data_IF_476226918206
#
_entry.id   IF_476226918206
#
_cell.length_a   1.000
_cell.length_b   1.000
_cell.length_c   1.000
_cell.angle_alpha   90.00
_cell.angle_beta   90.00
_cell.angle_gamma   90.00
#
_symmetry.space_group_name_H-M   'P 1'
#
loop_
_entity.id
_entity.type
_entity.pdbx_description
1 polymer ?
#
# COMPACT_ATOMS: atom_id res chain seq x y z
N UNK A 1 -0.13 -17.20 6.78
CA UNK A 1 0.11 -15.87 7.61
C UNK A 1 0.71 -15.36 7.41
N UNK A 2 0.54 -13.79 7.10
CA UNK A 2 1.27 -12.68 6.27
C UNK A 2 2.10 -12.60 7.47
N UNK A 3 3.76 -12.60 7.14
CA UNK A 3 4.77 -11.76 7.75
C UNK A 3 4.70 -10.29 7.75
N UNK A 4 4.78 -9.55 9.12
CA UNK A 4 4.50 -7.73 8.60
C UNK A 4 5.75 -7.85 9.16
N UNK A 5 7.14 -6.70 9.27
CA UNK A 5 8.42 -6.21 9.83
C UNK A 5 8.20 -4.72 9.63
N UNK A 6 8.52 -4.02 10.70
CA UNK A 6 8.35 -2.54 10.93
C UNK A 6 9.58 -2.30 11.18
N UNK A 7 9.79 -0.70 10.59
CA UNK A 7 11.03 -0.14 10.72
C UNK A 7 10.68 2.14 11.18
N UNK A 8 11.00 2.23 11.45
CA UNK A 8 10.67 4.02 11.24
C UNK A 8 9.81 4.09 10.22
N UNK A 9 8.93 4.67 10.21
CA UNK A 9 8.48 5.17 8.64
C UNK A 9 8.05 4.20 7.66
N UNK A 10 8.30 3.02 7.05
CA UNK A 10 8.56 1.86 6.68
C UNK A 10 7.60 0.65 7.47
N UNK A 11 6.36 0.47 6.83
CA UNK A 11 5.88 -0.95 6.81
C UNK A 11 5.76 -1.62 5.94
N UNK A 12 6.75 -3.29 5.90
CA UNK A 12 6.63 -4.04 5.18
C UNK A 12 5.85 -5.24 5.52
N UNK A 13 5.42 -5.79 4.46
CA UNK A 13 3.60 -6.76 4.43
C UNK A 13 4.02 -8.14 3.60
N UNK A 14 4.89 -8.78 4.16
CA UNK A 14 4.88 -9.97 3.28
C UNK A 14 3.57 -11.10 3.22
N UNK A 15 3.17 -11.07 2.09
CA UNK A 15 1.90 -11.99 1.31
C UNK A 15 2.15 -13.08 1.00
N UNK A 16 1.40 -13.92 2.04
CA UNK A 16 1.60 -15.27 1.35
C UNK A 16 1.32 -16.15 0.48
N UNK A 17 -0.01 -15.59 0.18
CA UNK A 17 -1.04 -16.15 -0.83
C UNK A 17 -2.23 -15.15 -1.24
N UNK A 18 -2.34 -15.24 -2.28
CA UNK A 18 -3.84 -14.24 -2.70
C UNK A 18 -4.99 -14.38 -2.21
N UNK A 19 -5.44 -13.39 -1.49
CA UNK A 19 -7.24 -13.14 -1.12
C UNK A 19 -7.52 -12.52 -1.82
N UNK A 20 -8.84 -13.12 -2.16
CA UNK A 20 -10.05 -12.63 -2.68
C UNK A 20 -10.51 -11.75 -2.04
N UNK A 21 -10.48 -10.69 -2.57
CA UNK A 21 -11.42 -9.12 -1.43
C UNK A 21 -10.65 -8.53 -0.97
N UNK A 22 -11.27 -7.44 -0.36
CA UNK A 22 -10.61 -6.23 0.32
C UNK A 22 -10.11 -6.64 1.26
N UNK A 23 -8.94 -6.58 1.94
CA UNK A 23 -8.05 -7.05 2.82
C UNK A 23 -7.61 -6.07 3.73
N UNK A 24 -8.30 -6.03 5.00
CA UNK A 24 -7.63 -4.20 5.91
C UNK A 24 -6.41 -4.11 6.33
N UNK A 25 -5.58 -3.45 6.81
CA UNK A 25 -4.38 -3.29 7.46
C UNK A 25 -4.57 -3.99 8.41
N UNK A 26 -5.50 -4.13 9.59
CA UNK A 26 -5.90 -4.62 10.79
C UNK A 26 -5.37 -6.43 10.45
N UNK A 27 -5.90 -6.86 9.31
CA UNK A 27 -6.17 -7.82 8.72
C UNK A 27 -5.02 -8.73 8.74
N UNK A 28 -4.09 -7.73 7.60
CA UNK A 28 -2.89 -8.10 7.00
C UNK A 28 -2.03 -8.48 8.61
N UNK A 29 -2.08 -7.88 9.60
CA UNK A 29 -1.45 -8.18 10.68
C UNK A 29 -0.66 -6.89 11.35
N UNK A 30 -1.30 -5.60 10.69
CA UNK A 30 -0.16 -4.38 10.82
C UNK A 30 -0.58 -4.09 12.34
N UNK A 31 0.05 -3.29 12.98
CA UNK A 31 -0.29 -3.18 14.44
C UNK A 31 -0.53 -1.62 14.41
N UNK A 32 -1.34 -1.26 16.04
CA UNK A 32 -1.27 -0.22 16.21
C UNK A 32 0.12 0.84 16.98
N UNK A 33 0.87 0.07 17.20
CA UNK A 33 1.42 1.13 17.27
C UNK A 33 2.62 1.63 16.13
N UNK A 34 2.20 1.51 14.71
CA UNK A 34 3.19 1.70 13.53
C UNK A 34 2.67 2.10 13.32
N UNK A 35 1.54 3.30 13.42
CA UNK A 35 0.51 4.12 13.12
C UNK A 35 0.79 5.54 12.88
N UNK A 36 1.37 6.07 13.70
CA UNK A 36 1.98 7.44 14.25
C UNK A 36 3.05 7.64 12.56
N UNK A 37 3.05 8.73 11.81
CA UNK A 37 3.94 9.28 10.83
C UNK A 37 4.06 10.23 11.43
N UNK A 38 5.24 10.34 12.11
CA UNK A 38 5.78 11.68 12.84
C UNK A 38 6.94 12.57 11.88
N UNK A 39 7.18 11.75 11.15
CA UNK A 39 8.33 12.24 9.94
C UNK A 39 7.54 13.13 8.82
N UNK A 40 6.17 12.94 8.50
CA UNK A 40 4.90 13.15 7.31
C UNK A 40 5.71 12.43 6.11
N UNK A 41 6.72 11.12 6.50
CA UNK A 41 7.02 9.88 5.75
C UNK A 41 6.98 8.65 5.99
N UNK A 42 5.90 8.12 4.74
CA UNK A 42 6.03 6.59 4.58
C UNK A 42 6.11 5.99 3.90
N UNK A 43 6.42 4.65 4.24
CA UNK A 43 6.56 3.74 3.20
C UNK A 43 6.05 2.45 3.47
N UNK A 44 4.83 1.92 2.32
CA UNK A 44 4.40 0.98 2.88
C UNK A 44 4.91 -0.13 1.92
N UNK A 45 5.73 -1.23 1.88
CA UNK A 45 6.49 -2.48 1.35
C UNK A 45 5.32 -3.23 1.58
N UNK A 46 4.93 -3.93 0.00
CA UNK A 46 4.25 -4.86 -0.37
C UNK A 46 4.86 -6.41 -0.54
N UNK A 47 5.22 -7.09 0.02
CA UNK A 47 6.35 -8.57 -0.52
C UNK A 47 5.69 -9.40 -1.58
N UNK A 48 5.14 -9.61 -2.45
CA UNK A 48 4.64 -10.20 -3.62
C UNK A 48 5.15 -11.50 -3.98
N UNK A 49 6.80 -12.07 -3.57
CA UNK A 49 7.27 -13.46 -4.03
C UNK A 49 6.89 -14.45 -4.31
N UNK A 50 5.64 -14.96 -2.88
CA UNK A 50 5.48 -15.64 -2.93
C UNK A 50 3.90 -15.87 -3.45
N UNK A 51 3.63 -15.13 -4.12
CA UNK A 51 1.95 -14.95 -5.22
C UNK A 51 2.91 -15.73 -6.40
N UNK A 52 2.00 -17.05 -6.90
CA UNK A 52 2.51 -17.47 -8.02
C UNK A 52 1.14 -16.90 -9.17
N UNK A 53 0.05 -16.91 -9.20
CA UNK A 53 -0.95 -16.61 -9.66
C UNK A 53 -1.94 -15.08 -9.05
N UNK A 54 -1.42 -14.24 -9.73
CA UNK A 54 -1.75 -12.89 -9.52
C UNK A 54 -2.86 -12.50 -9.54
N UNK A 55 -3.94 -12.80 -10.88
CA UNK A 55 -5.46 -12.80 -11.20
C UNK A 55 -5.44 -11.70 -10.81
N UNK A 56 -5.16 -10.66 -11.29
CA UNK A 56 -5.48 -9.02 -10.40
C UNK A 56 -7.33 -8.51 -10.68
N UNK A 57 -7.69 -8.18 -10.03
CA UNK A 57 -8.42 -6.76 -10.14
C UNK A 57 -8.80 -6.22 -11.37
N UNK A 58 -9.62 -5.94 -12.05
CA UNK A 58 -9.92 -5.11 -13.21
C UNK A 58 -9.02 -3.53 -12.64
N UNK A 59 -9.02 -3.56 -11.59
CA UNK A 59 -8.74 -1.82 -10.74
C UNK A 59 -8.16 -2.56 -9.47
N UNK A 60 -6.73 -3.07 -9.34
CA UNK A 60 -6.59 -3.07 -8.01
C UNK A 60 -5.87 -1.75 -7.32
N UNK A 61 -6.85 -2.14 -6.22
CA UNK A 61 -6.68 -0.51 -5.52
C UNK A 61 -6.08 -0.71 -3.92
N UNK A 62 -5.07 0.26 -4.02
CA UNK A 62 -5.18 0.60 -2.45
C UNK A 62 -5.75 1.54 -1.49
N UNK A 63 -6.53 1.71 -0.24
CA UNK A 63 -7.26 2.78 0.18
C UNK A 63 -6.19 2.99 1.40
N UNK A 64 -6.03 4.13 1.76
CA UNK A 64 -5.46 4.99 2.69
C UNK A 64 -6.22 5.45 3.59
N UNK A 65 -6.48 4.97 4.84
CA UNK A 65 -7.62 6.38 5.64
C UNK A 65 -6.54 6.37 6.70
N UNK A 66 -6.46 8.26 7.20
CA UNK A 66 -5.57 8.80 8.27
C UNK A 66 -6.57 10.03 8.95
N UNK A 67 -6.58 9.94 10.34
CA UNK A 67 -7.53 10.77 10.98
C UNK A 67 -7.50 12.50 10.75
N UNK A 68 -6.32 12.96 10.19
CA UNK A 68 -6.45 14.10 10.03
C UNK A 68 -6.60 14.23 8.67
N UNK A 69 -7.64 15.90 8.73
CA UNK A 69 -7.57 16.09 7.71
C UNK A 69 -6.06 16.91 7.03
N UNK A 70 -5.83 16.39 6.13
CA UNK A 70 -4.37 16.77 5.14
C UNK A 70 -4.36 17.74 4.13
N UNK A 71 -3.63 18.60 3.93
CA UNK A 71 -3.78 19.82 3.02
C UNK A 71 -3.48 19.21 1.72
N UNK A 72 -2.23 18.45 1.50
CA UNK A 72 -1.72 18.00 0.59
C UNK A 72 -0.66 16.57 0.43
N UNK A 73 -1.27 15.91 -0.08
CA UNK A 73 -0.37 14.69 0.27
C UNK A 73 -0.16 13.93 -1.30
N UNK A 74 1.43 13.43 -1.44
CA UNK A 74 2.26 13.60 -2.79
C UNK A 74 2.39 11.62 -2.21
N UNK A 75 1.80 10.39 -3.30
CA UNK A 75 1.96 9.13 -3.40
C UNK A 75 2.66 9.09 -4.55
N UNK A 76 3.46 7.74 -4.69
CA UNK A 76 4.03 7.44 -5.11
C UNK A 76 4.24 5.61 -5.33
N UNK A 77 3.14 4.87 -6.21
CA UNK A 77 3.41 3.62 -6.42
C UNK A 77 4.72 3.17 -7.34
N UNK A 78 5.60 2.58 -6.63
CA UNK A 78 6.88 1.32 -7.25
C UNK A 78 6.59 0.19 -7.24
N UNK A 79 6.31 -0.32 -8.82
CA UNK A 79 6.43 -2.08 -8.80
C UNK A 79 7.57 -2.57 -9.68
N UNK A 80 8.38 -3.50 -8.97
CA UNK A 80 9.89 -3.95 -9.40
C UNK A 80 10.66 -2.52 -10.02
N UNK A 81 10.42 -1.60 -9.31
CA UNK A 81 11.77 -0.70 -9.27
C UNK A 81 11.19 0.21 -10.49
N UNK A 82 9.95 0.57 -11.35
CA UNK A 82 9.38 1.36 -11.52
C UNK A 82 8.15 2.24 -11.69
N UNK A 83 7.74 3.43 -11.29
CA UNK A 83 6.89 3.97 -10.90
C UNK A 83 5.81 3.57 -11.61
N UNK A 84 4.83 3.53 -11.35
CA UNK A 84 3.42 3.24 -11.81
C UNK A 84 2.36 3.82 -11.31
N UNK A 85 2.66 4.73 -10.65
CA UNK A 85 1.28 5.66 -9.81
C UNK A 85 2.45 6.90 -9.95
N UNK A 86 1.53 8.18 -9.94
CA UNK A 86 2.76 9.23 -9.02
C UNK A 86 1.12 10.05 -9.30
N UNK A 87 0.58 10.31 -7.94
CA UNK A 87 -0.89 11.06 -7.34
C UNK A 87 -0.50 12.43 -6.05
N UNK A 88 -0.92 13.48 -6.38
CA UNK A 88 -1.06 14.60 -5.88
C UNK A 88 -2.66 14.14 -5.07
N UNK A 89 -2.61 14.41 -3.78
CA UNK A 89 -4.31 14.54 -3.73
C UNK A 89 -4.81 16.26 -2.69
N UNK A 90 -5.03 16.78 -3.08
CA UNK A 90 -5.50 17.65 -2.57
C UNK A 90 -6.93 17.50 -1.10
N UNK A 91 -6.84 18.24 0.08
CA UNK A 91 -7.65 18.56 1.20
C UNK A 91 -8.39 16.85 1.44
N UNK A 92 -8.28 16.43 2.26
CA UNK A 92 -9.09 15.09 3.05
C UNK A 92 -8.22 14.25 4.12
N UNK A 93 -9.07 12.83 4.64
CA UNK A 93 -8.80 12.11 5.16
C UNK A 93 -8.24 11.06 4.80
N UNK A 94 -8.30 10.24 3.41
CA UNK A 94 -7.30 9.29 2.60
C UNK A 94 -7.48 9.80 1.48
N UNK A 95 -6.38 8.60 1.27
CA UNK A 95 -5.80 8.56 -0.35
C UNK A 95 -7.08 7.53 -1.00
N UNK A 96 -7.13 7.03 -2.33
CA UNK A 96 -7.59 5.95 -2.99
C UNK A 96 -6.89 6.09 -4.28
N UNK A 97 -5.61 5.06 -4.28
CA UNK A 97 -4.42 4.45 -5.34
C UNK A 97 -4.60 3.63 -6.48
N UNK A 98 -5.31 3.83 -7.58
CA UNK A 98 -6.00 2.68 -8.13
C UNK A 98 -4.99 2.39 -9.35
N UNK A 99 -4.65 1.34 -9.44
CA UNK A 99 -3.14 0.67 -9.81
C UNK A 99 -3.90 0.46 -11.76
N UNK A 100 -2.59 0.16 -12.25
CA UNK A 100 -3.16 -0.11 -13.68
C UNK A 100 -2.80 -1.37 -14.04
N UNK A 101 -3.75 -2.82 -14.03
CA UNK A 101 -3.60 -3.80 -13.87
C UNK A 101 -2.47 -4.23 -15.38
N UNK A 102 -2.84 -3.85 -16.34
CA UNK A 102 -2.05 -3.73 -17.34
C UNK A 102 0.03 -3.83 -17.30
N UNK A 103 0.19 -2.56 -16.33
CA UNK A 103 1.27 -2.01 -16.25
C UNK A 103 1.86 -3.41 -15.33
N UNK A 104 1.47 -3.18 -14.24
CA UNK A 104 1.70 -4.64 -13.04
C UNK A 104 2.07 -6.02 -13.94
N UNK A 105 1.21 -6.50 -14.42
CA UNK A 105 1.01 -7.70 -15.86
C UNK A 105 2.33 -7.70 -16.29
N UNK A 106 2.70 -6.25 -16.82
CA UNK A 106 4.00 -6.21 -17.68
C UNK A 106 5.36 -6.32 -16.67
N UNK A 107 5.54 -5.78 -15.84
CA UNK A 107 5.91 -5.74 -15.16
C UNK A 107 6.95 -6.62 -13.87
N UNK A 108 5.49 -7.63 -13.31
CA UNK A 108 5.99 -9.13 -13.28
C UNK A 108 6.83 -9.55 -13.72
N UNK A 109 7.95 -10.56 -12.50
CA UNK A 109 8.80 -10.98 -12.63
C UNK A 109 8.76 -12.72 -12.11
N UNK A 110 9.81 -13.65 -12.75
CA UNK A 110 9.27 -14.73 -12.20
C UNK A 110 10.06 -14.87 -10.17
N UNK A 111 10.82 -14.23 -9.80
CA UNK A 111 11.07 -14.35 -8.74
C UNK A 111 11.48 -12.98 -7.60
N UNK A 112 10.88 -12.40 -8.17
CA UNK A 112 10.63 -10.79 -6.96
C UNK A 112 9.64 -10.27 -7.84
N UNK A 113 8.52 -9.90 -6.64
CA UNK A 113 7.63 -8.60 -7.08
C UNK A 113 7.37 -8.27 -5.91
N UNK A 114 7.93 -6.73 -6.02
CA UNK A 114 7.68 -5.79 -5.04
C UNK A 114 6.74 -4.69 -5.39
N UNK A 115 6.20 -4.37 -4.46
CA UNK A 115 4.80 -2.95 -4.98
C UNK A 115 5.60 -2.44 -3.72
N UNK A 116 6.07 -0.81 -3.87
CA UNK A 116 6.22 -0.29 -2.42
C UNK A 116 5.38 1.17 -3.17
N UNK A 117 4.68 1.70 -2.20
CA UNK A 117 3.87 3.06 -1.72
C UNK A 117 5.10 4.52 -1.19
N UNK A 118 5.30 5.04 -1.79
CA UNK A 118 5.74 5.88 -0.71
C UNK A 118 4.43 7.26 -0.98
N UNK A 119 4.31 7.94 0.39
CA UNK A 119 3.42 9.18 0.78
C UNK A 119 4.20 9.58 1.58
N UNK A 120 4.10 11.18 1.03
CA UNK A 120 4.64 12.63 1.86
C UNK A 120 3.24 13.09 2.24
N UNK A 121 3.25 13.61 3.55
CA UNK A 121 2.38 14.17 4.28
C UNK A 121 2.40 15.48 4.48
N UNK A 122 2.09 16.49 4.90
CA UNK A 122 2.33 17.90 5.23
C UNK A 122 2.82 18.26 6.43
N UNK A 123 2.10 17.46 7.34
CA UNK A 123 2.39 17.20 8.66
C UNK A 123 2.25 15.78 9.26
N UNK A 124 2.47 15.80 10.98
CA UNK A 124 2.11 14.15 11.01
C UNK A 124 0.51 13.64 10.89
N UNK A 125 0.44 12.36 10.79
CA UNK A 125 -0.36 11.58 10.27
C UNK A 125 -0.88 10.05 11.08
N UNK A 126 -1.85 9.69 11.71
CA UNK A 126 -2.29 8.62 12.01
C UNK A 126 -2.91 7.71 11.10
N UNK A 127 -2.66 6.74 10.61
CA UNK A 127 -3.37 5.87 9.64
C UNK A 127 -4.16 5.64 10.69
N UNK A 128 -5.70 5.10 9.71
CA UNK A 128 -6.41 4.11 10.41
C UNK A 128 -6.60 2.67 9.61
N UNK A 129 -6.31 1.59 10.38
CA UNK A 129 -6.13 0.45 9.93
C UNK A 129 -7.33 -0.20 10.08
N UNK A 130 -8.12 -0.06 9.99
CA UNK A 130 -9.33 -1.16 9.67
C UNK A 130 -10.04 -0.68 8.24
N UNK A 131 -10.21 0.88 8.00
CA UNK A 131 -10.79 1.45 7.11
C UNK A 131 -9.61 1.16 6.10
N UNK A 132 -8.40 1.45 6.33
CA UNK A 132 -7.18 1.22 5.16
C UNK A 132 -7.45 -0.23 5.15
N UNK A 133 -6.90 -0.13 3.49
CA UNK A 133 -6.82 -1.97 2.84
C UNK A 133 -6.31 -2.06 1.64
N UNK A 134 -5.82 -3.15 1.31
CA UNK A 134 -5.94 -3.16 -0.30
C UNK A 134 -6.88 -4.24 -1.36
N UNK A 135 -6.99 -4.07 -2.33
CA UNK A 135 -7.69 -4.88 -3.02
C UNK A 135 -6.99 -5.09 -4.58
N UNK A 136 -6.56 -6.72 -4.45
CA UNK A 136 -5.57 -6.51 -5.61
C UNK A 136 -5.91 -8.20 -6.45
N UNK A 137 -6.35 -8.82 -5.80
CA UNK A 137 -6.53 -10.20 -6.87
C UNK A 137 -7.91 -11.06 -6.09
N UNK A 138 -8.36 -11.64 -7.37
CA UNK A 138 -9.83 -11.93 -7.75
C UNK A 138 -9.97 -13.27 -6.60
#
# INVERSE_FOLDING_TARGET
MNKVEINQGEIKVKLSEPSAGKLSFEKLGIKKEDVTIESGLLRLVFDLEAIRDYNYYQVPTIEIFYEENMSETHWICEFNGKTILDKLDHHGHSTILLLNRNELSNLEQHHENVLIVHAEFPQPANLNLKESSIHFFK
#
